data_IF_824094962110
#
_entry.id   IF_824094962110
#
_cell.length_a   1.000
_cell.length_b   1.000
_cell.length_c   1.000
_cell.angle_alpha   90.00
_cell.angle_beta   90.00
_cell.angle_gamma   90.00
#
_symmetry.space_group_name_H-M   'P 1'
#
loop_
_entity.id
_entity.type
_entity.pdbx_description
1 polymer ?
#
# COMPACT_ATOMS: atom_id res chain seq x y z
N UNK A 1 -7.18 9.27 11.22
CA UNK A 1 -7.05 7.97 10.81
C UNK A 1 -5.32 7.68 11.25
N UNK A 2 -4.90 6.84 12.43
CA UNK A 2 -3.62 6.53 12.17
C UNK A 2 -2.88 5.77 10.70
N UNK A 3 -1.53 5.90 10.79
CA UNK A 3 -1.13 5.04 9.62
C UNK A 3 -1.73 3.23 9.42
N UNK A 4 -1.96 2.67 10.76
CA UNK A 4 -2.04 1.20 10.41
C UNK A 4 -3.25 0.83 10.31
N UNK A 5 -4.39 1.89 10.62
CA UNK A 5 -5.66 2.31 9.80
C UNK A 5 -5.61 2.44 8.51
N UNK A 6 -5.12 3.13 8.02
CA UNK A 6 -5.09 3.20 6.35
C UNK A 6 -4.89 2.55 6.02
N UNK A 7 -3.71 1.35 6.48
CA UNK A 7 -3.12 0.28 5.90
C UNK A 7 -3.77 -0.82 5.90
N UNK A 8 -4.59 -1.03 7.12
CA UNK A 8 -5.73 -1.93 7.18
C UNK A 8 -6.36 -2.01 6.18
N UNK A 9 -7.17 -0.47 5.71
CA UNK A 9 -8.24 -0.47 4.90
C UNK A 9 -7.99 -1.06 3.45
N UNK A 10 -6.80 -0.65 3.18
CA UNK A 10 -6.17 -0.91 1.73
C UNK A 10 -5.95 -2.47 1.46
N UNK A 11 -5.49 -2.94 2.97
CA UNK A 11 -5.18 -4.95 2.73
C UNK A 11 -6.72 -5.20 2.61
N UNK A 12 -8.19 -4.31 3.35
CA UNK A 12 -9.62 -5.16 3.15
C UNK A 12 -9.60 -4.90 2.17
N UNK A 13 -9.33 -4.10 0.75
CA UNK A 13 -9.86 -3.94 -0.48
C UNK A 13 -9.10 -4.70 -1.19
N UNK A 14 -7.69 -4.04 -1.01
CA UNK A 14 -6.77 -5.57 -1.81
C UNK A 14 -7.19 -6.96 -1.94
N UNK A 15 -7.85 -7.23 -0.41
CA UNK A 15 -8.14 -8.91 -0.06
C UNK A 15 -9.53 -9.28 -0.91
N UNK A 16 -10.03 -8.03 -1.62
CA UNK A 16 -11.42 -8.80 -2.75
C UNK A 16 -10.93 -9.55 -3.68
N UNK A 17 -11.50 -10.46 -4.37
CA UNK A 17 -10.90 -10.92 -5.97
C UNK A 17 -11.21 -9.59 -6.90
N UNK A 18 -10.33 -9.70 -8.05
CA UNK A 18 -10.59 -8.29 -8.70
C UNK A 18 -11.54 -8.19 -9.18
N UNK A 19 -12.49 -7.67 -9.70
CA UNK A 19 -13.31 -7.75 -10.92
C UNK A 19 -12.95 -7.35 -12.64
N UNK A 20 -13.88 -7.15 -12.90
CA UNK A 20 -13.51 -7.02 -14.66
C UNK A 20 -12.50 -5.69 -14.98
N UNK A 21 -12.97 -4.69 -14.12
CA UNK A 21 -12.80 -2.99 -14.50
C UNK A 21 -11.00 -3.36 -13.97
N UNK A 22 -10.97 -4.21 -12.79
CA UNK A 22 -9.82 -3.70 -12.36
C UNK A 22 -8.60 -4.87 -13.15
N UNK A 23 -9.31 -5.89 -13.56
CA UNK A 23 -8.25 -7.10 -14.37
C UNK A 23 -7.88 -5.89 -15.86
N UNK A 24 -9.04 -5.59 -16.05
CA UNK A 24 -9.16 -4.55 -17.52
C UNK A 24 -8.06 -2.98 -17.09
N UNK A 25 -8.12 -2.82 -15.86
CA UNK A 25 -6.90 -2.00 -15.45
C UNK A 25 -5.31 -2.33 -15.28
N UNK A 26 -5.27 -3.76 -15.87
CA UNK A 26 -4.04 -4.39 -15.78
C UNK A 26 -3.76 -5.10 -14.49
N UNK A 27 -4.46 -5.26 -13.53
CA UNK A 27 -4.48 -5.94 -12.28
C UNK A 27 -4.47 -7.46 -12.58
N UNK A 28 -3.10 -8.07 -11.84
CA UNK A 28 -3.36 -9.72 -12.22
C UNK A 28 -3.44 -10.08 -10.43
N UNK A 29 -4.11 -11.35 -10.16
CA UNK A 29 -4.53 -11.78 -9.03
C UNK A 29 -2.97 -11.68 -8.25
N UNK A 30 -2.06 -12.20 -9.13
CA UNK A 30 -0.25 -12.20 -8.70
C UNK A 30 -0.43 -11.03 -7.81
N UNK A 31 -0.22 -9.98 -9.12
CA UNK A 31 0.09 -8.55 -8.51
C UNK A 31 -0.55 -7.78 -7.27
N UNK A 32 -2.01 -8.42 -7.23
CA UNK A 32 -2.76 -8.20 -5.87
C UNK A 32 -2.58 -8.27 -4.52
N UNK A 33 -2.02 -9.85 -4.96
CA UNK A 33 -1.65 -10.69 -3.69
C UNK A 33 -0.42 -9.78 -2.98
N UNK A 34 0.27 -9.55 -3.64
CA UNK A 34 2.01 -9.39 -3.85
C UNK A 34 1.84 -7.81 -2.23
N UNK A 35 1.24 -6.95 -3.56
CA UNK A 35 0.87 -5.56 -3.06
C UNK A 35 0.24 -6.00 -1.78
N UNK A 36 -0.93 -6.56 -1.81
CA UNK A 36 -1.64 -6.90 -0.29
C UNK A 36 -0.35 -7.67 0.82
N UNK A 37 0.00 -8.52 0.32
CA UNK A 37 1.19 -9.03 1.18
C UNK A 37 1.93 -7.97 1.90
N UNK A 38 2.59 -7.40 0.97
CA UNK A 38 3.04 -6.53 1.27
C UNK A 38 3.29 -4.89 2.25
N UNK A 39 1.49 -4.74 2.04
CA UNK A 39 1.37 -3.90 3.04
C UNK A 39 0.48 -4.37 4.31
N UNK A 40 0.72 -5.60 4.09
CA UNK A 40 0.62 -6.44 5.51
C UNK A 40 1.16 -7.02 6.05
N UNK A 41 2.62 -7.00 5.70
CA UNK A 41 4.08 -7.03 6.36
C UNK A 41 4.19 -5.94 7.14
N UNK A 42 4.65 -4.94 6.44
CA UNK A 42 4.47 -3.16 6.98
C UNK A 42 3.63 -3.09 8.19
N UNK A 43 2.56 -2.88 7.52
CA UNK A 43 1.25 -3.13 9.02
C UNK A 43 1.83 -3.47 10.04
N UNK A 44 1.79 -4.74 10.37
CA UNK A 44 2.13 -5.84 11.16
C UNK A 44 3.66 -5.34 12.06
N UNK A 45 4.51 -5.08 11.24
CA UNK A 45 5.95 -4.60 11.64
C UNK A 45 5.45 -3.00 12.57
N UNK A 46 5.07 -1.86 11.54
CA UNK A 46 4.16 -1.08 12.68
C UNK A 46 3.59 -1.62 13.92
N UNK A 47 2.77 -2.02 13.83
CA UNK A 47 2.11 -2.60 14.98
C UNK A 47 2.64 -2.86 15.88
N UNK A 48 3.87 -3.88 15.90
CA UNK A 48 4.52 -4.63 16.89
C UNK A 48 5.51 -3.69 17.51
N UNK A 49 6.31 -2.55 16.42
CA UNK A 49 7.50 -2.12 17.13
C UNK A 49 7.62 -0.05 17.23
N UNK A 50 6.01 -0.64 17.22
CA UNK A 50 5.17 1.02 16.87
C UNK A 50 5.25 2.41 16.03
N UNK A 51 5.15 3.06 15.43
CA UNK A 51 5.10 3.92 13.90
C UNK A 51 6.26 4.77 14.18
N UNK A 52 6.83 5.15 14.73
CA UNK A 52 8.34 5.75 14.92
C UNK A 52 9.52 4.65 13.86
N UNK A 53 8.96 3.47 13.50
CA UNK A 53 9.49 2.14 12.62
C UNK A 53 9.18 2.31 11.45
N UNK A 54 8.20 3.62 10.78
CA UNK A 54 7.99 4.00 9.64
C UNK A 54 9.28 4.24 9.14
N UNK A 55 9.74 5.20 9.47
CA UNK A 55 11.44 5.20 8.53
C UNK A 55 12.34 4.40 7.82
N UNK A 56 11.93 2.51 8.47
CA UNK A 56 12.58 1.91 7.72
C UNK A 56 11.30 1.37 6.78
N UNK A 57 10.16 1.97 6.58
CA UNK A 57 9.22 1.14 5.37
C UNK A 57 9.58 1.56 4.28
N UNK A 58 9.75 1.35 3.37
CA UNK A 58 10.21 2.02 1.86
C UNK A 58 9.08 1.04 1.12
N UNK A 59 8.20 1.49 0.71
CA UNK A 59 7.35 1.20 -0.53
C UNK A 59 7.09 1.91 -1.58
N UNK A 60 7.60 0.99 -3.12
CA UNK A 60 7.81 1.43 -4.07
C UNK A 60 6.33 1.19 -4.67
N UNK A 61 5.94 1.07 -4.38
CA UNK A 61 4.18 0.83 -4.76
C UNK A 61 4.27 1.37 -6.05
N UNK A 62 4.42 2.54 -6.28
CA UNK A 62 4.42 3.88 -7.54
C UNK A 62 4.74 2.66 -8.63
N UNK A 63 6.14 2.83 -8.79
CA UNK A 63 7.00 2.02 -9.56
C UNK A 63 6.72 0.77 -9.99
N UNK A 64 6.43 -0.29 -8.66
CA UNK A 64 6.07 -1.68 -9.44
C UNK A 64 4.32 -1.32 -10.13
N UNK A 65 3.54 -0.84 -9.91
CA UNK A 65 2.01 -0.49 -10.42
C UNK A 65 2.73 0.43 -12.15
N UNK A 66 3.61 1.25 -12.28
CA UNK A 66 3.96 1.93 -13.38
C UNK A 66 4.74 0.38 -14.56
N UNK A 67 5.64 -0.29 -13.86
CA UNK A 67 6.25 -1.37 -14.44
C UNK A 67 5.14 -2.41 -15.01
N UNK A 68 4.45 -2.52 -14.11
CA UNK A 68 3.19 -3.86 -14.23
C UNK A 68 1.91 -2.92 -14.98
N UNK A 69 2.16 -2.04 -15.73
CA UNK A 69 1.49 -1.30 -16.92
C UNK A 69 -0.05 -0.99 -15.84
N UNK A 70 -0.30 -1.28 -14.92
CA UNK A 70 -1.11 -0.78 -13.80
C UNK A 70 -2.04 0.51 -14.57
N UNK A 71 -3.03 0.72 -15.14
CA UNK A 71 -3.70 1.82 -15.29
C UNK A 71 -4.36 2.79 -13.94
N UNK A 72 -4.64 4.20 -13.80
CA UNK A 72 -5.45 4.70 -12.72
C UNK A 72 -6.61 3.99 -12.41
N UNK A 73 -6.90 3.74 -11.44
CA UNK A 73 -7.89 3.11 -11.19
C UNK A 73 -8.41 2.86 -9.52
N UNK A 74 -9.27 2.52 -8.85
CA UNK A 74 -9.91 2.56 -7.96
C UNK A 74 -8.66 1.96 -6.81
N UNK A 75 -7.84 0.59 -6.89
CA UNK A 75 -6.83 0.02 -6.27
C UNK A 75 -5.76 0.49 -6.67
N UNK A 76 -5.90 1.26 -7.29
CA UNK A 76 -4.54 2.01 -7.68
C UNK A 76 -4.34 3.12 -6.57
N UNK A 77 -5.36 3.80 -6.85
CA UNK A 77 -5.55 5.01 -5.67
C UNK A 77 -5.70 4.67 -4.47
N UNK A 78 -6.46 3.48 -4.10
CA UNK A 78 -6.02 2.86 -2.28
C UNK A 78 -4.14 2.64 -2.16
N UNK A 79 -3.87 1.94 -3.32
CA UNK A 79 -2.21 1.69 -2.84
C UNK A 79 -1.72 3.30 -2.99
N UNK A 80 -1.64 3.85 -3.94
CA UNK A 80 -1.23 5.07 -3.66
C UNK A 80 -1.41 5.96 -2.61
N UNK A 81 -2.49 6.18 -1.82
CA UNK A 81 -2.59 6.71 -0.65
C UNK A 81 -1.91 6.10 0.36
N UNK A 82 -1.62 4.65 0.42
CA UNK A 82 -1.20 4.28 1.33
C UNK A 82 0.44 4.53 1.79
N UNK A 83 0.91 4.84 -0.11
CA UNK A 83 2.34 5.15 -0.44
C UNK A 83 2.57 6.71 0.30
N UNK A 84 1.53 7.37 -0.25
CA UNK A 84 1.61 8.94 0.52
C UNK A 84 1.34 9.15 2.20
N UNK A 85 0.42 8.20 2.65
CA UNK A 85 0.60 8.20 4.09
C UNK A 85 2.18 7.97 4.73
N UNK A 86 2.41 6.95 4.26
CA UNK A 86 3.81 6.27 4.57
C UNK A 86 4.94 7.30 4.56
N UNK A 87 5.19 7.91 3.21
CA UNK A 87 6.11 8.94 3.04
C UNK A 87 5.61 10.17 3.85
N UNK A 88 4.65 10.65 4.18
CA UNK A 88 4.02 11.83 4.98
C UNK A 88 4.25 11.76 6.79
N UNK A 89 4.18 10.39 6.97
CA UNK A 89 4.99 9.69 8.26
C UNK A 89 5.94 9.80 8.79
N UNK A 90 6.73 9.54 7.75
CA UNK A 90 8.16 8.92 7.54
C UNK A 90 9.10 10.76 7.85
N UNK A 91 8.36 11.63 7.02
CA UNK A 91 8.78 13.01 7.11
C UNK A 91 8.44 13.47 8.19
N UNK A 92 7.46 13.09 8.87
CA UNK A 92 6.83 13.29 10.43
C UNK A 92 7.51 12.77 11.50
N UNK A 93 8.26 11.86 10.99
CA UNK A 93 9.15 10.80 12.33
C UNK A 93 10.80 11.47 11.86
N UNK A 94 10.94 12.44 10.88
CA UNK A 94 12.33 12.53 10.61
C UNK A 94 13.24 13.98 12.24
N UNK A 95 14.00 13.13 12.89
CA UNK A 95 14.36 14.15 13.44
C UNK A 95 14.83 15.61 12.74
N UNK A 96 14.31 16.69 13.33
CA UNK A 96 14.60 18.16 13.16
C UNK A 96 16.17 18.39 13.50
#
# INVERSE_FOLDING_TARGET
>A
MDLTERMGEAVAALKAPLGPIDREQGWTDELRREIQEEISVNRSMLRRHGVWNVRHVRLRLDEVLDAEGVRPGRLRDVVLDVQAFVAEAREAARPR
#
